data_IF_616127442138
#
_entry.id   IF_616127442138
#
_cell.length_a   1.000
_cell.length_b   1.000
_cell.length_c   1.000
_cell.angle_alpha   90.00
_cell.angle_beta   90.00
_cell.angle_gamma   90.00
#
_symmetry.space_group_name_H-M   'P 1'
#
loop_
_entity.id
_entity.type
_entity.pdbx_description
1 polymer ?
#
# COMPACT_ATOMS: atom_id res chain seq x y z
N UNK A 1 13.74 -2.35 42.21
CA UNK A 1 13.50 -2.97 40.93
C UNK A 1 14.18 -4.41 41.31
N UNK A 2 13.77 -5.39 41.20
CA UNK A 2 14.59 -6.81 40.86
C UNK A 2 14.82 -6.52 39.72
N UNK A 3 16.24 -6.89 39.26
CA UNK A 3 16.69 -7.31 37.66
C UNK A 3 15.76 -7.98 36.96
N UNK A 4 14.72 -8.65 37.38
CA UNK A 4 13.91 -9.54 36.73
C UNK A 4 12.66 -8.40 35.76
N UNK A 5 12.11 -7.78 36.39
CA UNK A 5 10.84 -6.42 36.14
C UNK A 5 11.90 -5.49 35.24
N UNK A 6 13.06 -5.26 35.22
CA UNK A 6 13.66 -3.91 34.05
C UNK A 6 13.42 -4.82 32.55
N UNK A 7 14.34 -6.20 32.76
CA UNK A 7 14.50 -6.96 31.55
C UNK A 7 13.50 -7.27 31.07
N UNK A 8 11.94 -7.44 31.30
CA UNK A 8 10.90 -7.59 30.70
C UNK A 8 10.64 -6.42 29.86
N UNK A 9 10.74 -5.47 30.00
CA UNK A 9 10.63 -4.10 29.70
C UNK A 9 11.80 -3.96 28.16
N UNK A 10 12.77 -3.92 28.57
CA UNK A 10 13.94 -4.23 27.44
C UNK A 10 13.56 -5.22 26.24
N UNK A 11 12.54 -6.00 26.24
CA UNK A 11 12.45 -6.64 25.45
C UNK A 11 10.87 -6.46 24.28
N UNK A 12 10.47 -5.72 24.94
CA UNK A 12 9.51 -4.62 24.41
C UNK A 12 9.43 -3.66 23.44
N UNK A 13 8.86 -3.80 21.72
CA UNK A 13 9.03 -3.41 20.60
C UNK A 13 8.55 -1.96 21.07
N UNK A 14 7.55 -1.89 21.71
CA UNK A 14 6.96 -0.23 22.22
C UNK A 14 7.97 0.31 22.73
N UNK A 15 8.63 1.93 22.81
CA UNK A 15 9.28 2.27 23.47
C UNK A 15 8.50 2.88 24.83
N UNK A 16 8.86 2.84 25.97
CA UNK A 16 8.52 2.36 27.50
C UNK A 16 9.51 3.42 28.15
N UNK A 17 9.07 4.62 28.68
CA UNK A 17 9.60 5.49 29.37
C UNK A 17 8.77 5.42 30.92
N UNK A 18 9.78 5.76 32.20
CA UNK A 18 9.14 5.27 33.72
C UNK A 18 9.61 6.66 34.07
N UNK A 19 8.51 7.81 34.32
CA UNK A 19 8.50 8.97 35.20
C UNK A 19 7.93 8.82 36.77
N UNK A 20 8.44 9.49 37.73
CA UNK A 20 8.06 9.90 38.87
C UNK A 20 7.08 11.32 38.73
N UNK A 21 6.08 11.58 39.89
CA UNK A 21 5.15 12.53 40.37
C UNK A 21 5.46 13.60 39.54
N UNK A 22 6.73 13.89 39.38
CA UNK A 22 7.65 15.20 39.36
C UNK A 22 7.79 15.24 37.71
N UNK A 23 7.66 14.09 37.38
CA UNK A 23 7.79 14.02 35.38
C UNK A 23 9.18 13.80 35.11
N UNK A 24 10.35 13.37 36.48
CA UNK A 24 11.36 13.39 36.37
C UNK A 24 11.73 11.78 36.04
N UNK A 25 12.26 11.50 34.68
CA UNK A 25 13.01 10.43 33.60
C UNK A 25 13.68 8.95 35.17
N UNK A 26 13.35 7.97 34.99
CA UNK A 26 13.93 7.38 36.05
C UNK A 26 14.26 5.57 34.73
N UNK A 27 13.70 5.89 34.06
CA UNK A 27 13.72 4.38 32.89
C UNK A 27 13.37 5.15 31.43
N UNK A 28 13.97 4.15 30.58
CA UNK A 28 13.65 4.69 29.27
C UNK A 28 14.64 3.22 28.29
N UNK A 29 13.55 2.33 27.90
CA UNK A 29 13.68 1.35 27.12
C UNK A 29 14.73 1.20 25.64
N UNK A 30 15.32 0.35 25.72
CA UNK A 30 15.78 0.84 23.79
C UNK A 30 15.72 0.86 23.11
N UNK A 31 13.38 0.66 23.15
CA UNK A 31 13.29 1.26 21.79
C UNK A 31 13.15 3.02 22.04
N UNK A 32 12.51 2.80 23.38
CA UNK A 32 12.62 4.92 23.45
C UNK A 32 14.06 5.30 22.86
N UNK A 33 15.22 5.11 23.70
CA UNK A 33 16.03 5.47 23.40
C UNK A 33 15.95 6.06 21.02
N UNK A 34 16.17 4.75 20.93
CA UNK A 34 15.93 4.66 19.22
C UNK A 34 15.12 5.64 18.63
N UNK A 35 13.71 5.76 19.23
CA UNK A 35 12.25 6.64 18.87
C UNK A 35 13.06 8.03 19.56
N UNK A 36 13.49 8.63 19.89
CA UNK A 36 13.77 9.64 20.46
C UNK A 36 15.08 9.97 20.10
N UNK A 37 16.02 8.88 19.64
CA UNK A 37 17.88 9.37 19.57
C UNK A 37 18.32 9.98 21.15
N UNK A 38 17.95 9.34 22.02
CA UNK A 38 18.22 9.88 23.42
C UNK A 38 18.81 8.56 23.99
N UNK A 39 19.75 8.63 24.88
CA UNK A 39 20.37 7.34 25.68
C UNK A 39 20.35 8.42 27.24
N UNK A 40 19.95 6.51 28.27
CA UNK A 40 19.12 7.10 29.22
C UNK A 40 19.69 7.26 29.86
N UNK A 41 21.54 6.82 30.22
CA UNK A 41 22.44 7.94 30.61
C UNK A 41 22.64 9.23 31.03
N UNK A 42 22.00 9.89 29.82
CA UNK A 42 22.27 11.26 29.54
C UNK A 42 20.96 12.16 30.36
N UNK A 43 19.57 11.46 29.97
CA UNK A 43 18.65 11.85 30.83
C UNK A 43 17.66 10.91 31.92
N UNK A 44 18.49 10.26 32.06
CA UNK A 44 17.80 10.00 33.72
C UNK A 44 18.01 10.60 34.73
N UNK A 45 17.08 11.42 35.30
CA UNK A 45 17.04 12.24 36.53
C UNK A 45 16.54 13.89 36.06
N UNK A 46 16.52 13.93 34.65
CA UNK A 46 15.63 15.25 34.10
C UNK A 46 14.21 15.01 33.54
N UNK A 47 13.79 16.41 33.40
CA UNK A 47 12.34 16.46 33.99
C UNK A 47 12.00 16.50 32.42
N UNK A 48 10.41 15.75 32.18
CA UNK A 48 10.26 15.74 30.57
C UNK A 48 10.04 16.92 29.83
N UNK A 49 9.87 17.84 30.69
CA UNK A 49 10.04 19.07 30.07
C UNK A 49 11.47 19.75 29.39
N UNK A 50 12.53 19.29 29.94
CA UNK A 50 13.68 19.67 29.59
C UNK A 50 13.87 18.96 27.89
N UNK A 51 13.42 17.49 27.92
CA UNK A 51 13.84 16.56 27.15
C UNK A 51 12.47 16.96 25.59
N UNK A 52 11.69 17.43 25.68
CA UNK A 52 10.60 17.50 24.63
C UNK A 52 10.20 19.30 24.92
N UNK A 53 9.63 19.83 23.62
CA UNK A 53 9.89 20.96 23.48
C UNK A 53 8.57 21.77 23.74
N UNK A 54 7.48 20.65 23.48
CA UNK A 54 5.82 20.92 24.25
C UNK A 54 5.07 19.35 24.64
N UNK A 55 5.25 19.40 26.05
CA UNK A 55 4.94 18.88 26.88
C UNK A 55 3.10 19.35 27.58
N UNK A 56 2.60 19.93 27.02
CA UNK A 56 1.15 20.45 27.52
C UNK A 56 0.10 19.26 27.24
N UNK A 57 0.13 18.84 25.92
CA UNK A 57 -1.09 17.37 25.88
C UNK A 57 -0.47 16.56 26.54
N UNK A 58 0.92 15.92 26.88
CA UNK A 58 1.51 14.38 27.59
C UNK A 58 0.49 15.47 29.31
N UNK A 59 1.58 16.42 29.78
CA UNK A 59 1.49 16.51 30.76
C UNK A 59 -0.25 16.32 31.11
N UNK A 60 -1.29 16.92 30.42
CA UNK A 60 -2.90 16.60 30.71
C UNK A 60 -3.24 15.09 30.62
N UNK A 61 -2.50 14.57 30.01
CA UNK A 61 -2.54 12.87 29.62
C UNK A 61 -2.18 11.84 30.79
N UNK A 62 -1.17 12.86 31.73
CA UNK A 62 -0.45 11.95 32.74
C UNK A 62 -1.42 12.38 33.95
N UNK A 63 -2.29 14.03 34.34
CA UNK A 63 -2.60 14.27 35.19
C UNK A 63 -4.17 13.97 35.08
N UNK A 64 -4.80 13.65 34.06
CA UNK A 64 -5.73 12.54 33.87
C UNK A 64 -5.88 11.37 34.20
N UNK A 65 -4.70 10.65 33.83
CA UNK A 65 -4.49 9.05 34.99
C UNK A 65 -4.20 9.15 36.33
N UNK A 66 -3.62 10.42 36.94
CA UNK A 66 -3.24 10.57 37.91
C UNK A 66 -4.72 10.41 38.36
N UNK A 67 -5.49 11.49 38.19
CA UNK A 67 -6.55 11.77 39.05
C UNK A 67 -7.87 10.95 39.01
N UNK A 68 -7.75 10.08 38.38
CA UNK A 68 -8.62 8.79 38.00
C UNK A 68 -8.08 7.62 38.20
N UNK A 69 -6.64 7.46 38.52
CA UNK A 69 -6.19 6.12 38.52
C UNK A 69 -6.45 5.40 37.70
N UNK A 70 -6.36 5.52 36.13
CA UNK A 70 -6.39 4.21 35.96
C UNK A 70 -5.51 5.17 34.32
N UNK A 71 -5.43 3.95 33.01
CA UNK A 71 -4.52 4.24 31.68
C UNK A 71 -5.49 5.02 31.22
N UNK A 72 -4.82 6.09 30.34
CA UNK A 72 -5.05 7.38 29.95
C UNK A 72 -4.24 7.13 28.03
N UNK A 73 -4.98 7.11 27.02
CA UNK A 73 -4.40 7.06 25.65
C UNK A 73 -4.68 8.64 24.85
N UNK A 74 -3.58 9.17 25.23
CA UNK A 74 -3.70 10.25 24.16
C UNK A 74 -3.13 10.05 22.13
N UNK A 75 -4.01 10.40 21.40
CA UNK A 75 -3.72 9.22 20.35
C UNK A 75 -3.10 10.54 19.54
N UNK A 76 -2.90 11.63 19.61
CA UNK A 76 -2.38 12.75 18.24
C UNK A 76 -1.34 13.82 19.18
N UNK A 77 -0.25 12.72 19.89
CA UNK A 77 0.57 13.65 20.56
C UNK A 77 1.39 14.09 19.39
N UNK A 78 2.03 15.11 19.75
CA UNK A 78 2.85 16.34 18.58
C UNK A 78 3.80 16.65 20.05
N UNK A 79 5.25 15.72 20.06
CA UNK A 79 6.63 16.15 20.22
C UNK A 79 7.49 16.47 20.01
N UNK A 80 8.15 17.78 20.12
CA UNK A 80 9.03 18.43 19.56
C UNK A 80 10.94 17.76 20.46
N UNK A 81 11.70 17.68 19.38
CA UNK A 81 12.89 17.32 20.08
C UNK A 81 13.74 17.52 19.24
N UNK A 82 14.51 18.26 19.96
CA UNK A 82 15.93 18.63 18.64
C UNK A 82 15.22 19.06 17.62
N UNK A 83 14.65 20.01 17.21
CA UNK A 83 14.16 20.84 16.49
C UNK A 83 13.35 19.86 15.18
N UNK A 84 13.20 18.16 15.53
CA UNK A 84 12.33 17.28 15.28
C UNK A 84 10.64 17.29 15.30
N UNK A 85 9.67 17.26 15.02
CA UNK A 85 8.58 17.13 15.35
C UNK A 85 7.63 15.28 15.12
N UNK A 86 7.61 14.61 16.57
CA UNK A 86 7.44 13.34 16.23
C UNK A 86 5.67 13.41 16.30
N UNK A 87 5.35 12.96 15.76
CA UNK A 87 3.67 12.18 15.62
C UNK A 87 3.17 10.50 15.87
N UNK A 88 2.85 11.00 18.02
CA UNK A 88 2.85 9.48 18.57
C UNK A 88 1.54 9.80 18.90
N UNK A 89 1.41 8.40 19.47
CA UNK A 89 0.30 8.02 20.64
C UNK A 89 0.67 7.74 21.90
N UNK A 90 0.60 8.04 22.67
CA UNK A 90 1.05 8.18 24.82
C UNK A 90 -0.16 7.24 25.51
N UNK A 91 0.43 6.45 25.71
CA UNK A 91 -0.32 5.59 26.59
C UNK A 91 0.17 5.83 27.85
N UNK A 92 -1.10 6.44 29.12
CA UNK A 92 -0.19 6.46 30.35
C UNK A 92 -0.87 6.00 31.11
N UNK A 93 -0.39 4.87 31.98
CA UNK A 93 -0.49 3.65 33.01
C UNK A 93 0.44 4.28 34.61
N UNK A 94 -0.95 4.48 35.15
CA UNK A 94 -0.10 4.52 36.85
C UNK A 94 0.43 3.74 37.09
N UNK A 95 1.62 3.40 37.96
CA UNK A 95 2.04 1.92 38.30
C UNK A 95 2.81 2.05 39.85
N UNK A 96 2.18 1.46 40.71
CA UNK A 96 2.57 1.51 42.02
C UNK A 96 4.22 0.77 42.30
N UNK A 97 5.50 0.94 42.16
CA UNK A 97 6.44 0.50 42.58
C UNK A 97 7.46 0.44 43.93
N UNK A 98 6.76 -0.63 44.47
CA UNK A 98 7.23 -0.57 45.98
C UNK A 98 7.99 -0.91 46.78
N UNK A 99 9.08 -0.72 45.73
CA UNK A 99 10.81 -0.92 46.50
C UNK A 99 11.53 0.08 46.20
N UNK A 100 11.68 1.13 45.65
CA UNK A 100 12.59 2.11 45.15
C UNK A 100 12.71 3.35 44.62
N UNK A 101 11.46 3.84 44.39
CA UNK A 101 11.04 5.08 43.96
C UNK A 101 9.78 5.57 44.75
N UNK A 102 10.00 6.48 45.74
CA UNK A 102 9.03 6.68 46.78
C UNK A 102 8.14 7.49 45.65
N UNK A 103 6.52 7.49 45.59
CA UNK A 103 5.66 7.74 45.31
C UNK A 103 4.63 7.21 43.77
N UNK A 104 3.91 8.04 43.00
CA UNK A 104 3.25 7.40 42.41
C UNK A 104 3.86 7.31 41.08
N UNK A 105 4.12 6.45 39.98
CA UNK A 105 4.87 6.41 39.42
C UNK A 105 3.84 6.57 37.68
N UNK A 106 4.49 6.64 36.86
CA UNK A 106 4.06 6.66 35.11
C UNK A 106 4.83 6.18 34.31
N UNK A 107 4.18 4.87 33.80
CA UNK A 107 4.64 4.26 32.44
C UNK A 107 4.17 4.72 31.49
N UNK A 108 4.94 5.48 30.59
CA UNK A 108 4.24 6.16 29.21
C UNK A 108 4.77 5.37 28.28
N UNK A 109 4.01 4.73 27.41
CA UNK A 109 4.03 3.78 25.89
C UNK A 109 4.15 4.28 25.06
N UNK A 110 5.09 4.54 23.64
CA UNK A 110 4.86 5.42 22.95
C UNK A 110 4.76 4.68 21.90
N UNK A 111 3.92 5.16 20.79
CA UNK A 111 3.48 4.60 19.32
C UNK A 111 4.01 5.68 18.06
N UNK A 112 4.71 5.01 17.22
CA UNK A 112 4.53 6.08 16.06
C UNK A 112 3.18 5.93 15.44
N UNK A 113 2.25 7.29 15.45
CA UNK A 113 0.77 7.19 14.68
C UNK A 113 0.99 6.81 13.21
N UNK A 114 2.30 7.16 12.36
CA UNK A 114 2.30 7.14 10.77
C UNK A 114 2.29 5.69 11.12
N UNK A 115 2.64 5.03 11.71
CA UNK A 115 3.27 3.58 11.34
C UNK A 115 1.73 2.93 11.66
N UNK A 116 1.31 3.24 12.55
CA UNK A 116 -0.46 2.71 13.03
C UNK A 116 -1.41 2.79 11.59
N UNK A 117 -1.51 4.19 11.43
CA UNK A 117 -2.02 4.67 10.43
C UNK A 117 -1.49 4.05 8.70
N UNK A 118 -0.29 4.08 8.45
CA UNK A 118 0.11 2.82 7.20
C UNK A 118 -0.10 1.43 7.12
N UNK A 119 -0.34 0.82 8.23
CA UNK A 119 -0.97 -0.05 8.97
C UNK A 119 -2.19 -0.13 8.08
N UNK A 120 -2.82 0.50 9.03
CA UNK A 120 -4.33 0.75 8.96
C UNK A 120 -4.92 1.01 7.43
N UNK A 121 -4.32 1.49 6.61
CA UNK A 121 -4.34 2.44 5.28
C UNK A 121 -4.26 0.88 4.76
N UNK A 122 -3.22 0.17 4.57
CA UNK A 122 -2.98 -0.95 4.05
C UNK A 122 -3.68 -2.21 4.10
N UNK A 123 -4.37 -2.22 5.18
CA UNK A 123 -5.30 -3.39 5.93
C UNK A 123 -6.79 -2.77 4.75
N UNK A 124 -6.83 -1.67 4.93
CA UNK A 124 -8.57 -1.36 4.12
C UNK A 124 -8.23 -1.63 2.47
N UNK A 125 -7.00 -1.29 1.80
CA UNK A 125 -6.36 -1.60 0.38
C UNK A 125 -6.48 -3.03 0.59
N UNK A 126 -6.26 -3.74 1.34
CA UNK A 126 -5.98 -4.85 1.25
C UNK A 126 -7.73 -5.57 0.91
N UNK A 127 -8.58 -5.31 2.05
CA UNK A 127 -9.58 -6.04 2.09
C UNK A 127 -10.54 -5.00 0.74
N UNK A 128 -10.82 -4.09 0.79
CA UNK A 128 -11.01 -3.38 -0.68
C UNK A 128 -10.36 -4.54 -1.80
N UNK A 129 -9.76 -4.76 -2.13
CA UNK A 129 -8.96 -5.65 -3.10
C UNK A 129 -9.91 -6.60 -3.17
N UNK A 130 -9.77 -7.82 -2.15
CA UNK A 130 -10.56 -8.56 -2.14
C UNK A 130 -11.71 -8.54 -2.06
N UNK A 131 -12.53 -7.74 -1.80
CA UNK A 131 -14.27 -7.50 -2.46
C UNK A 131 -14.06 -7.14 -3.73
N UNK A 132 -13.58 -6.28 -4.27
CA UNK A 132 -13.37 -5.85 -5.65
C UNK A 132 -13.31 -7.10 -6.77
N UNK A 133 -12.44 -8.49 -6.12
CA UNK A 133 -12.23 -9.45 -6.71
C UNK A 133 -13.48 -10.11 -6.45
N UNK A 134 -14.51 -10.88 -6.04
CA UNK A 134 -15.20 -11.16 -5.84
C UNK A 134 -16.82 -10.40 -5.93
N UNK A 135 -16.79 -9.02 -6.35
CA UNK A 135 -17.66 -8.31 -6.90
C UNK A 135 -17.73 -8.42 -8.25
N UNK A 136 -16.00 -8.61 -9.10
CA UNK A 136 -15.60 -8.95 -10.38
C UNK A 136 -16.23 -10.14 -10.57
N UNK A 137 -15.91 -11.34 -10.12
CA UNK A 137 -16.33 -12.37 -10.20
C UNK A 137 -18.00 -13.02 -10.41
N UNK A 138 -18.61 -12.45 -9.36
CA UNK A 138 -19.88 -12.18 -9.61
C UNK A 138 -20.54 -11.64 -10.74
N UNK A 139 -20.21 -10.48 -11.01
CA UNK A 139 -20.86 -9.72 -12.27
C UNK A 139 -20.67 -10.19 -13.34
N UNK A 140 -19.46 -11.03 -13.67
CA UNK A 140 -18.33 -11.28 -14.68
C UNK A 140 -19.80 -12.79 -15.34
N UNK A 141 -19.70 -13.18 -14.14
CA UNK A 141 -20.64 -14.77 -14.08
C UNK A 141 -22.06 -14.07 -14.75
N UNK A 142 -22.26 -13.36 -14.24
CA UNK A 142 -24.20 -12.33 -14.07
C UNK A 142 -24.13 -12.33 -15.64
N UNK A 143 -23.09 -11.36 -16.01
CA UNK A 143 -23.02 -10.64 -17.68
C UNK A 143 -22.70 -11.91 -18.63
N UNK A 144 -21.94 -12.71 -18.43
CA UNK A 144 -22.02 -14.10 -19.35
C UNK A 144 -23.13 -14.64 -19.48
N UNK A 145 -23.87 -14.45 -18.44
CA UNK A 145 -25.42 -15.57 -18.87
C UNK A 145 -26.29 -14.83 -20.06
N UNK A 146 -26.25 -13.17 -19.83
CA UNK A 146 -27.10 -12.90 -20.79
C UNK A 146 -26.37 -12.49 -22.21
N UNK A 147 -25.42 -12.52 -22.29
CA UNK A 147 -24.82 -12.70 -23.40
C UNK A 147 -24.61 -13.82 -24.35
N UNK A 148 -24.65 -14.55 -23.42
CA UNK A 148 -24.58 -16.11 -23.83
C UNK A 148 -25.78 -16.07 -24.55
N UNK A 149 -27.48 -16.32 -24.20
CA UNK A 149 -28.34 -16.00 -24.30
C UNK A 149 -28.78 -15.22 -25.86
N UNK A 150 -28.18 -13.68 -25.77
CA UNK A 150 -28.25 -12.94 -27.14
C UNK A 150 -27.83 -13.34 -28.16
N UNK A 151 -26.27 -14.31 -27.86
CA UNK A 151 -25.22 -14.69 -29.37
C UNK A 151 -26.56 -15.93 -29.74
N UNK A 152 -26.81 -16.99 -28.78
CA UNK A 152 -27.64 -17.99 -28.96
C UNK A 152 -28.84 -17.58 -29.48
N UNK A 153 -29.54 -16.52 -29.48
CA UNK A 153 -31.01 -16.47 -30.27
C UNK A 153 -30.55 -15.52 -31.57
N UNK A 154 -29.27 -14.87 -31.61
CA UNK A 154 -28.82 -14.04 -33.18
C UNK A 154 -28.16 -15.42 -33.96
N UNK A 155 -27.73 -16.35 -33.18
CA UNK A 155 -27.37 -17.42 -34.22
C UNK A 155 -28.51 -18.31 -34.48
N UNK A 156 -29.69 -18.49 -34.05
CA UNK A 156 -30.74 -19.01 -34.31
C UNK A 156 -31.71 -18.28 -35.50
N UNK A 157 -31.51 -17.09 -35.03
CA UNK A 157 -32.13 -16.01 -36.24
C UNK A 157 -31.12 -15.72 -37.32
N UNK A 158 -29.78 -15.85 -37.19
CA UNK A 158 -29.40 -15.95 -38.41
C UNK A 158 -29.34 -17.43 -39.42
N UNK A 159 -29.89 -18.58 -38.86
CA UNK A 159 -29.96 -19.80 -39.49
C UNK A 159 -31.43 -19.61 -40.36
N UNK A 160 -32.24 -19.06 -39.49
CA UNK A 160 -33.43 -18.29 -40.49
C UNK A 160 -33.52 -17.69 -41.40
N UNK A 161 -32.92 -16.94 -41.48
CA UNK A 161 -32.83 -15.42 -42.12
C UNK A 161 -32.73 -16.31 -43.75
N UNK A 162 -34.36 -15.53 -44.45
CA UNK A 162 -33.82 -16.03 -45.90
C UNK A 162 -33.12 -14.85 -46.73
N UNK A 163 -33.01 -13.70 -45.94
CA UNK A 163 -32.23 -12.40 -46.68
C UNK A 163 -31.10 -12.08 -46.68
N UNK A 164 -29.98 -12.41 -47.69
CA UNK A 164 -28.64 -12.38 -47.26
C UNK A 164 -28.13 -11.00 -46.33
N UNK A 165 -28.90 -9.94 -47.14
CA UNK A 165 -28.49 -8.61 -45.83
C UNK A 165 -28.74 -8.56 -44.66
N UNK A 166 -29.29 -9.01 -44.07
CA UNK A 166 -29.70 -9.26 -42.53
C UNK A 166 -29.08 -10.51 -42.42
N UNK A 167 -28.37 -11.49 -42.64
CA UNK A 167 -27.03 -11.90 -42.00
C UNK A 167 -26.16 -11.07 -41.46
N UNK A 168 -25.48 -9.62 -42.17
CA UNK A 168 -24.56 -8.60 -42.07
C UNK A 168 -24.97 -8.27 -40.41
N UNK A 169 -26.53 -8.25 -39.91
CA UNK A 169 -27.15 -7.70 -38.87
C UNK A 169 -26.58 -8.56 -37.53
N UNK A 170 -26.86 -10.01 -37.81
CA UNK A 170 -26.78 -10.91 -36.87
C UNK A 170 -25.69 -11.33 -36.59
N UNK A 171 -24.77 -11.13 -37.34
CA UNK A 171 -23.45 -11.34 -37.54
C UNK A 171 -22.46 -10.66 -36.53
N UNK A 172 -22.86 -9.08 -36.83
CA UNK A 172 -22.60 -8.26 -36.00
C UNK A 172 -22.71 -8.48 -34.50
N UNK A 173 -24.28 -8.86 -33.94
CA UNK A 173 -24.73 -9.38 -32.91
C UNK A 173 -23.51 -9.89 -31.95
N UNK A 174 -23.47 -11.26 -32.93
CA UNK A 174 -22.91 -12.51 -32.74
C UNK A 174 -21.18 -11.84 -32.47
N UNK A 175 -20.65 -10.95 -32.92
CA UNK A 175 -19.50 -10.37 -32.83
C UNK A 175 -19.20 -9.66 -31.97
N UNK A 176 -19.90 -8.70 -31.75
CA UNK A 176 -20.15 -7.92 -30.08
C UNK A 176 -20.13 -8.77 -29.06
N UNK A 177 -21.48 -9.93 -28.88
CA UNK A 177 -21.22 -10.54 -27.73
C UNK A 177 -20.22 -11.54 -27.65
N UNK A 178 -19.42 -12.17 -28.73
CA UNK A 178 -18.54 -12.88 -28.60
C UNK A 178 -17.21 -11.71 -27.95
N UNK A 179 -17.01 -10.53 -28.44
CA UNK A 179 -15.87 -9.42 -28.19
C UNK A 179 -16.13 -9.53 -26.73
N UNK A 180 -17.86 -8.87 -25.76
CA UNK A 180 -18.11 -8.66 -24.70
C UNK A 180 -17.54 -10.31 -23.81
N UNK A 181 -17.89 -11.00 -24.81
CA UNK A 181 -17.80 -12.38 -23.53
C UNK A 181 -16.14 -12.10 -23.14
N UNK A 182 -14.99 -12.39 -24.41
CA UNK A 182 -13.82 -12.00 -24.55
C UNK A 182 -13.28 -10.87 -23.49
N UNK A 183 -13.64 -9.99 -23.45
CA UNK A 183 -13.49 -9.11 -22.36
C UNK A 183 -13.60 -9.40 -20.83
N UNK A 184 -14.75 -10.08 -20.66
CA UNK A 184 -15.35 -11.06 -19.28
C UNK A 184 -14.65 -11.85 -18.57
N UNK A 185 -14.29 -12.26 -19.99
CA UNK A 185 -13.10 -13.39 -19.43
C UNK A 185 -11.58 -13.12 -18.99
N UNK A 186 -11.30 -12.26 -19.94
CA UNK A 186 -9.83 -10.97 -19.46
C UNK A 186 -10.03 -10.70 -18.02
N UNK A 187 -11.10 -10.09 -17.19
CA UNK A 187 -11.74 -9.83 -16.29
C UNK A 187 -12.13 -10.93 -14.76
N UNK A 188 -12.06 -12.44 -15.43
CA UNK A 188 -12.29 -13.44 -14.65
C UNK A 188 -10.77 -14.25 -14.27
N UNK A 189 -10.13 -13.72 -15.53
CA UNK A 189 -9.15 -15.04 -15.26
C UNK A 189 -7.60 -14.47 -14.31
N UNK A 190 -7.52 -15.28 -13.42
CA UNK A 190 -6.24 -16.05 -13.50
C UNK A 190 -6.18 -17.01 -14.33
N UNK A 191 -5.91 -16.27 -15.53
CA UNK A 191 -5.66 -16.99 -16.82
C UNK A 191 -4.88 -18.62 -16.94
N UNK A 192 -3.65 -18.45 -16.02
CA UNK A 192 -3.20 -19.54 -15.66
C UNK A 192 -2.89 -19.60 -13.65
N UNK A 193 -3.01 -21.12 -13.26
CA UNK A 193 -2.23 -20.74 -12.47
C UNK A 193 -0.78 -20.15 -12.02
N UNK A 194 -0.53 -19.22 -10.90
CA UNK A 194 0.43 -18.95 -11.06
C UNK A 194 1.53 -19.54 -11.30
N UNK A 195 2.39 -19.29 -12.10
CA UNK A 195 3.78 -19.88 -12.05
C UNK A 195 5.12 -18.99 -11.67
N UNK A 196 5.43 -19.04 -10.35
CA UNK A 196 6.35 -18.52 -9.41
C UNK A 196 7.44 -18.80 -9.75
N UNK A 197 8.31 -17.72 -10.57
CA UNK A 197 9.50 -18.06 -10.78
C UNK A 197 10.27 -16.77 -9.79
N UNK A 198 11.45 -17.07 -9.95
CA UNK A 198 12.43 -15.64 -9.62
C UNK A 198 12.44 -15.09 -11.02
N UNK A 199 12.04 -14.12 -10.62
CA UNK A 199 11.71 -12.47 -11.81
C UNK A 199 12.63 -11.75 -11.57
N UNK A 200 13.70 -11.31 -12.77
CA UNK A 200 14.18 -9.86 -13.14
C UNK A 200 12.79 -8.82 -13.02
N UNK A 201 12.96 -7.75 -12.57
CA UNK A 201 11.73 -6.68 -12.49
C UNK A 201 12.11 -6.03 -14.07
N UNK A 202 13.16 -5.50 -13.84
CA UNK A 202 13.66 -4.76 -15.09
C UNK A 202 13.47 -5.31 -16.44
N UNK A 203 13.62 -6.61 -16.75
CA UNK A 203 13.02 -7.77 -17.73
C UNK A 203 11.50 -7.31 -17.80
N UNK A 204 11.16 -7.60 -17.04
CA UNK A 204 9.46 -7.16 -16.84
C UNK A 204 9.36 -5.27 -17.44
N UNK A 205 9.77 -4.31 -16.66
CA UNK A 205 10.14 -3.19 -17.00
C UNK A 205 10.40 -2.39 -18.62
N UNK A 206 11.49 -3.48 -19.12
CA UNK A 206 11.90 -3.70 -20.64
C UNK A 206 11.22 -3.87 -21.59
N UNK A 207 10.09 -5.13 -21.28
CA UNK A 207 9.18 -5.71 -21.81
C UNK A 207 8.17 -4.33 -21.95
N UNK A 208 7.44 -3.99 -21.02
CA UNK A 208 6.67 -3.18 -20.85
C UNK A 208 6.69 -1.38 -21.70
N UNK A 209 8.38 -1.02 -21.41
CA UNK A 209 8.69 0.09 -22.28
C UNK A 209 8.60 -0.38 -23.49
N UNK A 210 8.74 -1.68 -24.19
CA UNK A 210 8.78 -1.62 -25.66
C UNK A 210 7.32 -1.79 -26.27
N UNK A 211 7.11 -2.69 -25.32
CA UNK A 211 5.01 -2.26 -26.02
C UNK A 211 4.58 -1.13 -25.95
N UNK A 212 4.80 -0.26 -25.19
CA UNK A 212 4.07 1.29 -24.61
C UNK A 212 4.98 2.33 -25.86
N UNK A 213 6.42 1.48 -25.95
CA UNK A 213 6.61 2.82 -27.09
C UNK A 213 6.49 2.31 -28.91
N UNK A 214 5.84 1.06 -28.80
CA UNK A 214 5.64 1.14 -29.87
C UNK A 214 3.91 1.02 -30.02
N UNK A 215 3.18 1.30 -29.27
CA UNK A 215 1.54 1.88 -28.82
C UNK A 215 2.16 3.57 -28.89
N UNK A 216 2.73 4.22 -28.60
CA UNK A 216 2.85 5.85 -28.36
C UNK A 216 4.01 6.10 -28.80
N UNK A 217 4.71 6.44 -29.67
CA UNK A 217 6.14 6.64 -30.53
C UNK A 217 6.71 7.88 -30.08
N UNK A 218 5.43 9.00 -29.58
CA UNK A 218 5.74 10.29 -29.49
C UNK A 218 6.07 10.41 -27.77
N UNK A 219 5.91 9.37 -26.93
CA UNK A 219 6.25 9.69 -25.60
C UNK A 219 7.91 9.13 -25.25
N UNK A 220 8.53 10.24 -24.44
CA UNK A 220 9.69 9.44 -23.93
C UNK A 220 9.66 9.07 -22.45
N UNK A 221 10.46 7.51 -22.55
CA UNK A 221 10.04 6.92 -21.15
C UNK A 221 11.62 6.75 -21.01
N UNK A 222 11.82 7.16 -19.78
CA UNK A 222 12.98 7.49 -18.62
C UNK A 222 13.28 6.16 -17.95
N UNK A 223 14.09 5.38 -17.42
CA UNK A 223 14.59 4.78 -16.79
C UNK A 223 15.52 5.28 -15.57
N UNK A 224 15.25 4.45 -14.52
CA UNK A 224 15.76 4.82 -12.87
C UNK A 224 15.99 3.85 -12.39
N UNK A 225 16.83 2.93 -12.57
CA UNK A 225 16.73 1.37 -12.03
C UNK A 225 18.19 1.43 -10.88
N UNK A 226 17.51 1.04 -9.94
CA UNK A 226 18.67 0.18 -9.35
C UNK A 226 18.92 -1.02 -9.41
N UNK A 227 20.36 -1.21 -10.13
CA UNK A 227 20.39 -2.51 -11.07
C UNK A 227 21.03 -3.40 -9.82
N UNK A 228 21.27 -3.01 -8.33
CA UNK A 228 22.04 -3.96 -7.62
C UNK A 228 20.34 -4.79 -6.81
N UNK A 229 19.02 -4.70 -7.34
CA UNK A 229 17.69 -5.50 -6.98
C UNK A 229 18.11 -6.67 -7.16
N UNK A 230 17.56 -7.94 -6.04
CA UNK A 230 17.89 -9.24 -6.18
C UNK A 230 16.29 -9.90 -7.30
N UNK A 231 16.18 -10.93 -7.36
CA UNK A 231 15.53 -11.69 -8.27
C UNK A 231 14.32 -11.75 -7.17
N UNK A 232 13.11 -11.20 -7.68
CA UNK A 232 11.76 -11.53 -7.07
C UNK A 232 10.85 -13.06 -7.12
N UNK A 233 10.41 -13.28 -6.35
CA UNK A 233 9.84 -14.72 -6.79
C UNK A 233 8.23 -14.04 -7.23
N UNK A 234 7.87 -14.46 -8.71
CA UNK A 234 6.58 -14.19 -8.45
C UNK A 234 6.12 -14.81 -9.89
N UNK A 235 5.21 -14.52 -10.95
CA UNK A 235 4.51 -14.35 -11.97
C UNK A 235 5.13 -13.59 -13.25
N UNK A 236 5.88 -13.85 -13.63
CA UNK A 236 6.34 -13.11 -14.58
C UNK A 236 5.78 -11.98 -15.38
N UNK A 237 4.40 -13.31 -16.32
CA UNK A 237 3.46 -12.47 -17.37
C UNK A 237 2.63 -11.80 -16.27
N UNK A 238 2.06 -12.11 -15.13
CA UNK A 238 1.07 -10.96 -13.91
C UNK A 238 2.07 -9.77 -14.29
N UNK A 239 2.94 -9.80 -13.47
CA UNK A 239 3.77 -8.63 -13.45
C UNK A 239 4.02 -7.72 -14.91
N UNK A 240 4.41 -8.20 -15.63
CA UNK A 240 4.33 -7.26 -16.76
C UNK A 240 2.54 -6.99 -16.88
N UNK A 241 1.84 -7.76 -17.26
CA UNK A 241 0.33 -7.19 -17.24
C UNK A 241 -0.32 -6.17 -15.80
N UNK A 242 0.29 -6.33 -14.87
CA UNK A 242 0.31 -5.23 -13.79
C UNK A 242 0.54 -3.55 -14.22
N UNK A 243 2.93 -3.80 -14.59
CA UNK A 243 3.16 -2.87 -14.87
C UNK A 243 2.24 -1.92 -15.92
N UNK A 244 1.99 -3.05 -17.19
CA UNK A 244 1.39 -2.45 -18.37
C UNK A 244 0.06 -1.62 -18.44
N UNK A 245 -0.99 -2.06 -17.43
CA UNK A 245 -2.12 -1.52 -16.98
C UNK A 245 -1.68 0.11 -16.51
N UNK A 246 -1.03 0.03 -16.01
CA UNK A 246 -0.52 1.63 -14.77
C UNK A 246 0.82 2.19 -16.17
N UNK A 247 1.28 2.14 -16.51
CA UNK A 247 2.38 2.64 -17.87
C UNK A 247 1.34 3.27 -19.27
N UNK A 248 0.53 2.23 -19.78
CA UNK A 248 -0.51 2.37 -20.45
C UNK A 248 -1.26 3.53 -20.19
N UNK A 249 -1.97 3.73 -18.71
CA UNK A 249 -2.19 4.87 -18.50
C UNK A 249 -1.79 6.04 -17.94
N UNK A 250 -0.56 5.86 -17.55
CA UNK A 250 0.53 6.65 -17.54
C UNK A 250 0.27 7.50 -18.81
N UNK A 251 0.64 6.66 -20.01
CA UNK A 251 0.25 7.31 -21.35
C UNK A 251 -0.72 7.77 -22.16
N UNK A 252 -1.46 7.19 -21.63
CA UNK A 252 -3.26 7.64 -22.06
C UNK A 252 -3.21 8.92 -21.58
N UNK A 253 -3.16 9.39 -20.03
CA UNK A 253 -2.99 10.39 -19.83
C UNK A 253 -2.25 11.68 -20.23
N UNK A 254 -1.03 11.23 -20.84
CA UNK A 254 -0.14 12.32 -21.50
C UNK A 254 -0.71 12.26 -23.05
N UNK A 255 -1.88 12.16 -23.46
CA UNK A 255 -2.54 12.40 -24.74
C UNK A 255 -1.25 12.05 -25.87
N UNK A 256 -0.38 10.52 -26.26
CA UNK A 256 1.06 10.48 -26.29
C UNK A 256 1.87 11.53 -26.58
N UNK A 257 1.74 12.43 -25.72
CA UNK A 257 2.82 13.22 -25.22
C UNK A 257 3.52 13.55 -23.73
N UNK A 258 4.58 13.10 -23.81
CA UNK A 258 4.72 13.61 -22.29
C UNK A 258 6.21 12.83 -22.30
N UNK A 259 6.57 12.50 -20.60
CA UNK A 259 7.96 12.35 -19.83
C UNK A 259 7.09 11.02 -19.26
N UNK A 260 7.46 9.49 -19.22
CA UNK A 260 7.11 8.70 -18.15
C UNK A 260 8.39 8.01 -17.33
N UNK A 261 8.77 8.03 -16.41
CA UNK A 261 9.93 7.78 -15.82
C UNK A 261 9.70 6.36 -14.74
N UNK A 262 10.32 5.60 -15.04
CA UNK A 262 10.26 3.83 -14.35
C UNK A 262 11.51 4.25 -13.43
N UNK A 263 11.27 4.14 -12.32
CA UNK A 263 12.16 3.51 -11.25
C UNK A 263 11.90 2.04 -10.50
N UNK A 264 13.08 1.90 -10.11
CA UNK A 264 12.79 0.85 -8.93
C UNK A 264 13.94 1.06 -8.02
N UNK A 265 13.83 0.53 -6.26
CA UNK A 265 14.63 0.97 -5.55
C UNK A 265 14.61 0.16 -4.26
N UNK A 266 15.15 -0.80 -3.29
CA UNK A 266 15.06 -0.96 -2.27
C UNK A 266 14.27 -0.55 -1.10
N UNK A 267 13.49 -0.92 -0.63
CA UNK A 267 12.60 -0.31 0.45
C UNK A 267 13.26 -1.46 1.70
N UNK A 268 13.31 -0.86 2.80
CA UNK A 268 13.49 -1.11 4.23
C UNK A 268 12.41 -1.45 5.02
N UNK A 269 12.58 -2.44 6.00
CA UNK A 269 11.47 -2.95 6.94
C UNK A 269 10.08 -2.07 6.53
N UNK A 270 9.47 -2.59 5.66
CA UNK A 270 8.29 -2.53 5.33
C UNK A 270 7.32 -4.12 5.39
N UNK A 271 6.07 -3.38 5.62
CA UNK A 271 4.70 -4.21 6.24
C UNK A 271 3.86 -4.91 4.88
N UNK A 272 3.71 -5.85 4.19
CA UNK A 272 3.23 -6.30 3.14
C UNK A 272 2.07 -7.09 3.52
N UNK A 273 0.98 -7.21 3.17
CA UNK A 273 -0.22 -8.43 3.44
C UNK A 273 -0.26 -9.29 4.99
N UNK A 274 0.06 -7.85 6.00
CA UNK A 274 0.28 -8.34 7.54
C UNK A 274 1.77 -8.78 7.89
N UNK A 275 2.65 -9.40 6.99
CA UNK A 275 3.53 -9.95 7.26
C UNK A 275 4.80 -8.03 7.38
N UNK A 276 5.63 -8.34 8.28
CA UNK A 276 6.96 -7.26 8.25
C UNK A 276 7.99 -8.12 7.15
N UNK A 277 8.53 -7.63 6.25
CA UNK A 277 9.79 -7.79 5.49
C UNK A 277 10.62 -6.95 5.83
N UNK A 278 12.11 -7.33 5.61
CA UNK A 278 13.51 -6.66 5.77
C UNK A 278 13.48 -5.88 4.50
N UNK A 279 12.98 -6.72 3.35
CA UNK A 279 13.31 -5.89 2.09
C UNK A 279 12.32 -5.97 1.04
N UNK A 280 11.37 -4.77 0.49
CA UNK A 280 10.86 -4.93 -0.55
C UNK A 280 10.99 -4.35 -1.85
N UNK A 281 11.21 -4.50 -2.57
CA UNK A 281 10.73 -3.69 -4.06
C UNK A 281 10.31 -2.61 -4.16
N UNK A 282 10.36 -1.45 -4.78
CA UNK A 282 9.48 -0.52 -4.74
C UNK A 282 9.85 -0.10 -6.22
N UNK A 283 9.31 -0.24 -7.07
CA UNK A 283 8.78 0.28 -8.41
C UNK A 283 7.77 1.35 -8.59
N UNK A 284 8.63 2.63 -9.17
CA UNK A 284 7.62 3.49 -9.55
C UNK A 284 7.23 3.74 -10.74
N UNK A 285 6.24 4.33 -11.24
CA UNK A 285 5.82 5.31 -12.50
C UNK A 285 5.20 6.13 -12.19
N UNK A 286 5.98 7.20 -13.07
CA UNK A 286 5.84 8.90 -12.60
C UNK A 286 5.53 9.21 -14.06
N UNK A 287 4.73 10.40 -14.02
CA UNK A 287 3.93 10.87 -15.27
C UNK A 287 3.92 12.08 -14.63
N UNK A 288 4.02 13.07 -16.58
CA UNK A 288 3.59 14.34 -16.03
C UNK A 288 2.65 14.85 -16.65
N UNK A 289 1.59 14.18 -16.27
CA UNK A 289 0.14 14.16 -17.12
C UNK A 289 -0.54 15.11 -16.10
N UNK A 290 -1.58 15.47 -16.26
CA UNK A 290 -2.62 16.28 -15.85
C UNK A 290 -3.19 16.25 -14.41
N UNK A 291 -2.69 15.03 -13.76
CA UNK A 291 -3.12 14.18 -12.52
C UNK A 291 -4.44 13.64 -12.59
N UNK A 292 -4.91 13.01 -11.33
CA UNK A 292 -6.26 12.00 -11.50
C UNK A 292 -6.93 13.27 -10.60
N UNK A 293 -8.41 13.02 -11.03
CA UNK A 293 -9.44 13.97 -10.88
C UNK A 293 -9.63 14.03 -9.53
N UNK A 294 -9.88 14.64 -8.58
CA UNK A 294 -10.77 14.36 -7.00
C UNK A 294 -11.70 13.41 -6.86
N UNK A 295 -12.85 13.69 -7.51
CA UNK A 295 -14.07 13.31 -7.76
C UNK A 295 -13.92 11.31 -7.76
N UNK A 296 -12.70 11.10 -8.65
CA UNK A 296 -12.45 9.85 -9.09
C UNK A 296 -11.36 9.09 -7.81
N UNK A 297 -10.42 9.97 -7.38
CA UNK A 297 -9.54 9.52 -6.58
C UNK A 297 -9.44 8.40 -5.54
N UNK A 298 -10.50 8.02 -4.95
CA UNK A 298 -10.71 7.21 -3.67
C UNK A 298 -10.86 5.94 -4.45
N UNK A 299 -11.49 5.97 -5.58
CA UNK A 299 -12.36 5.17 -6.90
C UNK A 299 -11.29 4.78 -7.50
N UNK A 300 -10.29 5.18 -8.14
CA UNK A 300 -9.61 4.61 -9.32
C UNK A 300 -9.38 3.17 -9.17
N UNK A 301 -8.91 2.54 -8.14
CA UNK A 301 -9.11 0.57 -7.79
C UNK A 301 -10.41 0.40 -8.31
N UNK A 302 -11.43 0.45 -7.93
CA UNK A 302 -12.79 0.18 -8.12
C UNK A 302 -12.82 -0.20 -9.80
N UNK A 303 -13.45 -1.04 -9.94
CA UNK A 303 -13.56 -1.69 -11.30
C UNK A 303 -14.96 -1.01 -12.39
N UNK A 304 -14.60 -0.64 -12.94
CA UNK A 304 -15.48 0.42 -14.54
C UNK A 304 -15.66 2.09 -13.75
N UNK A 305 -14.59 2.04 -12.86
CA UNK A 305 -13.76 3.38 -12.59
C UNK A 305 -13.25 4.45 -13.81
N UNK A 306 -13.63 5.11 -14.55
CA UNK A 306 -12.73 5.47 -15.19
C UNK A 306 -13.19 7.05 -15.19
N UNK A 307 -11.69 8.06 -15.56
CA UNK A 307 -11.76 9.59 -15.70
C UNK A 307 -12.05 9.69 -17.36
N UNK A 308 -11.86 8.98 -18.46
CA UNK A 308 -11.93 8.91 -19.37
C UNK A 308 -13.00 8.21 -20.14
N UNK A 309 -14.12 8.96 -20.97
CA UNK A 309 -15.16 8.13 -21.97
C UNK A 309 -15.07 6.81 -22.68
N UNK A 310 -13.66 6.70 -23.43
CA UNK A 310 -13.00 5.73 -23.71
C UNK A 310 -12.36 4.81 -22.91
N UNK A 311 -12.42 4.96 -21.67
CA UNK A 311 -11.48 4.05 -20.91
C UNK A 311 -12.39 2.56 -19.99
N UNK A 312 -11.96 1.41 -20.16
CA UNK A 312 -13.05 0.42 -19.65
C UNK A 312 -13.05 0.33 -17.95
N UNK A 313 -12.14 0.94 -17.42
CA UNK A 313 -12.05 1.38 -15.93
C UNK A 313 -11.58 0.29 -15.20
N UNK A 314 -10.61 -0.86 -16.59
CA UNK A 314 -10.36 -2.30 -15.59
C UNK A 314 -9.17 -2.35 -15.54
N UNK A 315 -8.20 -1.35 -15.90
CA UNK A 315 -6.81 -1.42 -16.24
C UNK A 315 -6.18 -1.79 -14.66
N UNK A 316 -6.32 -0.81 -13.90
CA UNK A 316 -5.88 -0.28 -12.67
C UNK A 316 -6.18 -1.35 -11.48
N UNK A 317 -7.70 -1.64 -11.81
CA UNK A 317 -8.29 -3.15 -10.78
C UNK A 317 -7.56 -4.16 -10.86
N UNK A 318 -7.00 -4.67 -12.12
CA UNK A 318 -5.83 -5.92 -12.45
C UNK A 318 -5.06 -5.93 -12.25
N UNK A 319 -4.60 -4.39 -12.32
CA UNK A 319 -3.00 -3.86 -11.78
C UNK A 319 -2.69 -4.57 -10.33
N UNK A 320 -3.79 -3.96 -9.51
CA UNK A 320 -4.14 -4.09 -8.18
C UNK A 320 -4.37 -5.74 -7.82
N UNK A 321 -4.91 -6.32 -8.60
CA UNK A 321 -5.16 -7.92 -8.12
C UNK A 321 -4.26 -8.61 -8.02
N UNK A 322 -2.98 -8.52 -9.67
CA UNK A 322 -1.99 -9.00 -9.80
C UNK A 322 -0.56 -8.76 -8.91
N UNK A 323 -0.83 -7.35 -8.49
CA UNK A 323 0.09 -6.87 -7.31
C UNK A 323 -0.01 -7.67 -6.02
N UNK A 324 -1.38 -7.98 -5.22
CA UNK A 324 -1.71 -8.28 -4.36
C UNK A 324 -1.48 -10.20 -4.52
N UNK A 325 -1.78 -10.72 -5.73
CA UNK A 325 -1.69 -12.04 -5.23
C UNK A 325 -0.14 -12.25 -5.37
N UNK A 326 0.97 -11.55 -5.10
CA UNK A 326 2.20 -11.17 -5.34
C UNK A 326 2.69 -10.67 -3.85
N UNK A 327 1.48 -10.76 -2.56
CA UNK A 327 1.45 -10.28 -1.53
C UNK A 327 2.21 -8.52 -1.39
N UNK A 328 1.64 -7.64 -2.54
CA UNK A 328 2.93 -6.77 -2.58
C UNK A 328 0.88 -5.06 -2.47
N UNK A 329 1.32 -4.39 -2.22
CA UNK A 329 0.66 -3.10 -2.54
C UNK A 329 0.55 -1.87 -3.55
N UNK A 330 -0.22 -1.63 -3.85
CA UNK A 330 -0.42 -0.23 -4.93
C UNK A 330 -0.56 0.98 -4.26
N UNK A 331 0.60 2.11 -4.09
CA UNK A 331 -0.25 3.36 -3.99
C UNK A 331 -0.09 4.29 -5.06
N UNK A 332 -0.34 5.04 -4.70
CA UNK A 332 -0.21 6.38 -5.62
C UNK A 332 -0.66 7.81 -4.83
N UNK A 333 0.17 8.75 -5.70
CA UNK A 333 0.33 10.33 -5.20
C UNK A 333 -0.03 10.84 -6.43
N UNK A 334 -0.84 12.10 -6.64
CA UNK A 334 -1.27 12.56 -7.81
C UNK A 334 -1.32 14.29 -7.38
N UNK A 335 -0.86 15.01 -8.39
CA UNK A 335 -0.96 16.66 -8.30
C UNK A 335 -1.41 16.95 -9.96
N UNK A 336 -1.61 17.73 -10.66
CA UNK A 336 -1.57 18.28 -11.76
C UNK A 336 0.21 18.60 -11.94
N UNK A 337 0.66 17.70 -13.36
CA UNK A 337 1.98 17.80 -13.52
C UNK A 337 2.86 16.89 -12.85
N UNK A 338 2.17 15.99 -12.02
CA UNK A 338 2.86 15.09 -11.39
C UNK A 338 1.87 13.81 -10.89
N UNK A 339 1.91 12.84 -11.30
CA UNK A 339 1.62 11.14 -11.06
C UNK A 339 2.85 10.59 -10.63
N UNK A 340 2.56 9.89 -9.81
CA UNK A 340 3.24 8.83 -9.31
C UNK A 340 2.53 7.55 -8.50
N UNK A 341 2.83 6.78 -9.30
CA UNK A 341 2.26 4.92 -8.92
C UNK A 341 3.71 4.24 -8.64
N UNK A 342 3.36 3.64 -7.04
CA UNK A 342 4.31 2.86 -6.63
C UNK A 342 4.09 2.10 -5.74
N UNK A 343 4.50 0.77 -6.60
CA UNK A 343 4.61 -0.52 -6.29
C UNK A 343 5.05 -1.19 -5.57
N UNK A 344 4.93 -2.24 -4.03
CA UNK A 344 5.59 -2.68 -3.10
C UNK A 344 5.30 -4.09 -3.22
N UNK A 345 6.56 -4.90 -3.56
CA UNK A 345 6.69 -6.25 -3.93
C UNK A 345 7.57 -7.04 -3.15
N UNK A 346 6.85 -7.87 -1.68
CA UNK A 346 8.35 -8.74 -0.73
C UNK A 346 9.53 -9.14 -1.25
N UNK A 347 10.62 -9.15 -1.31
CA UNK A 347 11.97 -9.77 -1.54
C UNK A 347 11.59 -10.39 -0.53
N UNK A 348 11.70 -11.93 -0.52
CA UNK A 348 12.01 -13.23 0.25
C UNK A 348 13.89 -13.23 0.07
N UNK A 349 14.61 -12.97 1.34
CA UNK A 349 15.68 -13.64 1.36
C UNK A 349 15.92 -14.97 0.89
N UNK A 350 16.73 -15.12 0.27
CA UNK A 350 17.37 -16.58 -0.05
C UNK A 350 17.94 -16.83 0.98
N UNK A 351 17.34 -17.70 2.30
CA UNK A 351 18.43 -18.20 2.97
C UNK A 351 19.17 -19.66 2.17
N UNK A 352 20.56 -18.54 1.86
CA UNK A 352 21.70 -19.16 1.63
C UNK A 352 22.37 -19.84 2.70
N UNK A 353 22.05 -21.14 2.80
CA UNK A 353 22.81 -21.92 4.40
C UNK A 353 23.81 -21.21 4.14
N UNK A 354 24.41 -21.38 5.65
CA UNK A 354 25.38 -21.90 5.98
C UNK A 354 26.57 -22.88 5.40
#
# INVERSE_FOLDING_TARGET
MTPTALTGLELLAAAVVLVDQKLIVHYMNPSAENLFELNIKNVAGLALADLFDDTAALSAAINYARDHNCSNTEHALELGIAGRKLHLSCTVTPVGLEEHISGENFLLEFQHTEQQLKIAREERLLDQSRANRELIRNLAHEIKNPLGGIRGAAQLLDRELDRPNLHEYTQVIIKEADRLQQLMDRLLTPHRLPQPALVNIHEVLERVRSVILAEYPDIVIRRDYDTSLPLLKGDKEQLIQAALNIVRNAAQALTGRGEIRLGTRIARQVTLARKRYRHALALTVFDNGPGIADEIRERIFYPLVSGRDSGSGLGLTLAQNFISEHLGTITFESEPGSTCFTILLPVEESVNGK
#
